data_IF_343589560611
#
_entry.id   IF_343589560611
#
_cell.length_a   1.000
_cell.length_b   1.000
_cell.length_c   1.000
_cell.angle_alpha   90.00
_cell.angle_beta   90.00
_cell.angle_gamma   90.00
#
_symmetry.space_group_name_H-M   'P 1'
#
loop_
_entity.id
_entity.type
_entity.pdbx_description
1 polymer ?
#
# COMPACT_ATOMS: atom_id res chain seq x y z
N UNK A 1 -4.75 7.88 -7.35
CA UNK A 1 -5.02 7.34 -6.13
C UNK A 1 -3.70 7.07 -5.20
N UNK A 2 -3.21 7.27 -3.99
CA UNK A 2 -1.92 6.84 -3.48
C UNK A 2 -2.06 5.49 -2.66
N UNK A 3 -1.09 4.66 -2.73
CA UNK A 3 -1.05 3.26 -2.56
C UNK A 3 0.30 3.18 -1.66
N UNK A 4 0.58 2.40 -0.40
CA UNK A 4 0.94 2.00 0.26
C UNK A 4 1.62 0.41 0.39
N UNK A 5 2.82 0.34 0.09
CA UNK A 5 3.14 -1.19 0.07
C UNK A 5 4.07 -1.18 1.68
N UNK A 6 3.99 -2.59 1.77
CA UNK A 6 5.13 -3.11 2.73
C UNK A 6 4.82 -2.83 4.07
N UNK A 7 3.52 -2.53 4.42
CA UNK A 7 3.09 -1.67 5.81
C UNK A 7 2.00 -3.00 6.69
N UNK A 8 1.79 -2.54 7.78
CA UNK A 8 2.06 -1.52 8.47
C UNK A 8 3.20 -1.49 9.21
N UNK A 9 3.25 -0.69 9.88
CA UNK A 9 4.67 -0.05 10.55
C UNK A 9 4.70 1.17 11.51
N UNK A 10 4.20 0.49 12.63
CA UNK A 10 3.77 1.11 13.63
C UNK A 10 4.68 2.39 14.27
N UNK A 11 4.03 3.61 14.47
CA UNK A 11 4.25 5.04 14.30
C UNK A 11 4.54 5.50 12.59
N UNK A 12 5.11 5.14 11.77
CA UNK A 12 5.32 5.32 10.43
C UNK A 12 3.45 5.29 9.77
N UNK A 13 2.92 4.17 9.68
CA UNK A 13 1.82 4.00 8.97
C UNK A 13 0.76 5.36 9.70
N UNK A 14 1.06 5.40 11.13
CA UNK A 14 0.40 6.66 12.38
C UNK A 14 0.27 7.78 11.60
N UNK A 15 1.73 8.26 11.08
CA UNK A 15 2.09 9.54 10.73
C UNK A 15 1.02 10.03 9.27
N UNK A 16 1.79 8.53 8.47
CA UNK A 16 0.57 8.63 7.13
C UNK A 16 -0.84 9.20 7.12
N UNK A 17 -1.22 8.65 8.24
CA UNK A 17 -2.76 8.50 8.50
C UNK A 17 -2.97 9.67 8.72
N UNK A 18 -2.34 10.49 9.50
CA UNK A 18 -2.69 11.81 9.82
C UNK A 18 -2.58 12.40 9.04
N UNK A 19 -1.55 12.49 8.06
CA UNK A 19 -0.97 13.36 7.06
C UNK A 19 -2.31 13.24 5.80
N UNK A 20 -3.07 12.39 5.88
CA UNK A 20 -4.49 11.83 4.90
C UNK A 20 -5.45 12.40 5.58
N UNK A 21 -5.65 12.31 6.80
CA UNK A 21 -6.92 12.99 7.56
C UNK A 21 -6.69 14.56 7.88
N UNK A 22 -5.84 14.69 7.64
CA UNK A 22 -5.63 16.67 7.71
C UNK A 22 -5.78 16.73 6.58
N UNK A 23 -5.40 16.39 5.20
CA UNK A 23 -5.78 16.88 3.95
C UNK A 23 -7.00 16.39 3.28
N UNK A 24 -7.86 15.78 4.21
CA UNK A 24 -8.96 14.90 3.32
C UNK A 24 -8.94 13.61 2.03
N UNK A 25 -7.96 13.41 2.68
CA UNK A 25 -7.22 12.38 1.67
C UNK A 25 -7.66 11.01 2.08
N UNK A 26 -7.39 10.19 1.21
CA UNK A 26 -7.60 8.45 1.35
C UNK A 26 -6.59 7.90 0.72
N UNK A 27 -5.90 6.60 0.89
CA UNK A 27 -5.17 5.63 0.39
C UNK A 27 -5.68 4.36 0.38
N UNK A 28 -4.93 3.70 -0.49
CA UNK A 28 -5.24 1.95 0.03
C UNK A 28 -3.48 1.67 0.55
N UNK A 29 -3.67 0.32 1.43
CA UNK A 29 -2.45 0.18 2.05
C UNK A 29 -2.82 -1.39 1.65
N UNK A 30 -1.69 -1.61 1.33
CA UNK A 30 -1.22 -2.96 0.68
C UNK A 30 -0.01 -4.28 1.72
N UNK A 31 -0.84 -4.26 2.85
CA UNK A 31 -0.07 -4.69 4.00
C UNK A 31 0.49 -5.94 3.74
N UNK A 32 1.23 -6.35 4.37
CA UNK A 32 2.14 -7.84 4.55
C UNK A 32 1.54 -8.25 5.79
N UNK A 33 0.82 -9.75 5.15
CA UNK A 33 0.30 -10.61 6.12
C UNK A 33 0.98 -10.28 7.69
N UNK A 34 2.29 -10.69 7.92
CA UNK A 34 3.11 -10.86 8.97
C UNK A 34 3.09 -9.60 9.53
N UNK A 35 3.17 -8.50 9.18
CA UNK A 35 3.52 -7.03 9.84
C UNK A 35 1.67 -6.99 10.42
N UNK A 36 0.59 -7.00 9.61
CA UNK A 36 -0.28 -7.22 9.61
C UNK A 36 -0.88 -7.59 11.37
N UNK A 37 -0.75 -8.97 11.04
CA UNK A 37 -0.62 -9.93 12.41
C UNK A 37 0.74 -9.65 13.56
N UNK A 38 1.66 -8.81 13.24
CA UNK A 38 2.37 -8.57 14.18
C UNK A 38 1.87 -6.83 14.87
N UNK A 39 1.17 -6.18 14.13
CA UNK A 39 0.36 -4.57 14.43
C UNK A 39 -1.19 -4.30 14.52
N UNK A 40 -1.90 -5.48 14.59
CA UNK A 40 -3.20 -5.51 14.23
C UNK A 40 -3.44 -4.41 14.65
N UNK A 41 -4.16 -3.36 16.03
CA UNK A 41 -4.09 -2.00 16.08
C UNK A 41 -4.03 -1.41 14.79
N UNK A 42 -2.95 -0.90 14.35
CA UNK A 42 -2.17 -0.46 13.38
C UNK A 42 -3.12 -0.76 12.06
N UNK A 43 -3.29 -2.01 11.41
CA UNK A 43 -4.91 -2.60 10.60
C UNK A 43 -5.74 -1.68 10.78
N UNK A 44 -6.43 -1.72 12.15
CA UNK A 44 -7.82 -1.40 12.90
C UNK A 44 -8.03 0.12 12.58
N UNK A 45 -6.73 0.42 12.64
CA UNK A 45 -7.18 2.16 13.08
C UNK A 45 -6.76 3.00 11.26
N UNK A 46 -5.90 2.16 10.42
CA UNK A 46 -6.15 2.04 9.24
C UNK A 46 -7.46 1.83 8.36
N UNK A 47 -8.45 1.19 8.73
CA UNK A 47 -9.60 0.89 7.56
C UNK A 47 -10.62 2.25 8.18
N UNK A 48 -10.30 2.49 10.05
CA UNK A 48 -11.28 2.99 10.94
C UNK A 48 -10.88 4.32 10.82
N UNK A 49 -10.04 4.73 9.89
CA UNK A 49 -9.45 5.88 9.41
C UNK A 49 -10.25 6.24 8.02
N UNK A 50 -10.79 5.55 7.05
CA UNK A 50 -11.80 5.86 6.15
C UNK A 50 -10.52 5.17 5.20
N UNK A 51 -9.73 4.65 5.27
CA UNK A 51 -8.87 4.27 4.26
C UNK A 51 -8.84 2.82 3.66
N UNK A 52 -7.97 1.80 2.74
CA UNK A 52 -8.39 0.68 2.24
C UNK A 52 -7.63 -0.27 2.55
N UNK A 53 -7.55 -1.09 3.05
CA UNK A 53 -6.35 -2.47 3.53
C UNK A 53 -7.00 -3.34 2.47
N UNK A 54 -5.54 -3.70 1.90
CA UNK A 54 -5.35 -4.98 0.38
C UNK A 54 -4.36 -5.65 0.72
N UNK A 55 -4.05 -6.50 0.14
CA UNK A 55 -2.93 -7.71 0.48
C UNK A 55 -1.80 -7.63 -0.25
N UNK A 56 -0.84 -7.75 0.27
CA UNK A 56 0.70 -7.75 -0.41
C UNK A 56 1.47 -8.71 -0.02
N UNK A 57 0.58 -10.20 0.07
CA UNK A 57 0.97 -11.04 0.38
C UNK A 57 1.78 -11.69 1.88
N UNK A 58 1.94 -12.53 2.22
CA UNK A 58 2.40 -12.78 3.87
C UNK A 58 3.20 -12.55 4.14
N UNK A 59 4.93 -12.12 3.44
CA UNK A 59 5.88 -11.80 3.55
C UNK A 59 6.86 -11.81 2.45
N UNK A 60 6.22 -10.67 1.25
CA UNK A 60 7.09 -10.87 0.38
C UNK A 60 7.60 -11.71 -0.92
N UNK A 61 7.23 -12.80 -0.21
CA UNK A 61 8.12 -13.64 -1.26
C UNK A 61 7.38 -13.41 -3.07
N UNK A 62 8.61 -13.57 -3.81
CA UNK A 62 8.67 -13.62 -5.41
C UNK A 62 7.83 -14.39 -5.84
N UNK A 63 5.85 -14.51 -5.94
CA UNK A 63 5.06 -15.29 -6.27
C UNK A 63 5.42 -16.19 -7.34
N UNK A 64 6.23 -15.74 -9.03
CA UNK A 64 6.52 -16.28 -9.81
C UNK A 64 7.06 -17.57 -9.82
N UNK A 65 7.83 -17.89 -8.77
CA UNK A 65 8.27 -18.89 -8.37
C UNK A 65 7.66 -20.25 -7.39
N UNK A 66 6.04 -19.62 -7.45
CA UNK A 66 5.59 -20.58 -6.45
C UNK A 66 4.54 -21.18 -7.28
N UNK A 67 4.28 -22.42 -6.84
CA UNK A 67 2.90 -23.30 -7.60
C UNK A 67 2.17 -22.16 -7.04
N UNK A 68 0.70 -22.40 -7.89
CA UNK A 68 -1.03 -21.67 -7.88
C UNK A 68 -1.28 -22.09 -6.25
N UNK A 69 -1.16 -22.98 -5.71
CA UNK A 69 -1.58 -23.38 -4.59
C UNK A 69 -0.65 -23.12 -3.75
N UNK A 70 0.39 -22.78 -3.41
CA UNK A 70 1.31 -21.68 -2.72
C UNK A 70 1.18 -20.24 -2.87
N UNK A 71 0.43 -19.82 -4.01
CA UNK A 71 0.46 -18.58 -4.22
C UNK A 71 -0.95 -18.63 -3.09
N UNK A 72 -1.97 -19.28 -3.36
CA UNK A 72 -3.22 -19.10 -2.44
C UNK A 72 -2.89 -19.29 -1.00
N UNK A 73 -2.31 -20.23 -0.76
CA UNK A 73 -1.42 -20.08 0.71
C UNK A 73 -0.86 -18.92 1.24
N UNK A 74 -0.14 -18.16 0.65
CA UNK A 74 0.24 -16.75 0.90
C UNK A 74 -0.74 -15.95 0.92
N UNK A 75 -1.89 -15.51 -0.17
CA UNK A 75 -3.31 -14.89 0.32
C UNK A 75 -3.76 -15.33 1.22
N UNK A 76 -4.63 -16.37 1.29
CA UNK A 76 -5.26 -16.59 2.50
C UNK A 76 -4.60 -16.60 3.51
N UNK A 77 -3.74 -16.72 4.43
CA UNK A 77 -2.69 -16.29 5.27
C UNK A 77 -2.83 -14.86 5.67
N UNK A 78 -2.57 -13.75 4.55
CA UNK A 78 -2.44 -12.21 4.12
C UNK A 78 -3.93 -11.99 5.11
N UNK A 79 -5.18 -12.40 4.06
CA UNK A 79 -6.53 -12.37 4.36
C UNK A 79 -7.10 -12.45 5.75
N UNK A 80 -6.32 -13.48 6.42
CA UNK A 80 -7.31 -14.16 7.61
C UNK A 80 -6.20 -13.59 8.50
N UNK A 81 -5.20 -12.97 8.87
CA UNK A 81 -4.20 -12.03 9.56
C UNK A 81 -4.97 -10.74 9.52
N UNK A 82 -5.45 -10.15 8.31
CA UNK A 82 -5.99 -8.85 8.21
C UNK A 82 -7.44 -8.66 8.56
N UNK A 83 -8.32 -9.98 8.46
CA UNK A 83 -9.35 -9.98 8.75
C UNK A 83 -9.92 -10.03 10.32
N UNK A 84 -8.51 -10.90 11.12
CA UNK A 84 -8.42 -10.58 12.80
C UNK A 84 -8.30 -9.24 13.17
N UNK A 85 -7.07 -8.81 12.50
CA UNK A 85 -6.96 -7.69 12.80
C UNK A 85 -8.32 -5.94 12.72
N UNK A 86 -8.76 -6.12 12.02
CA UNK A 86 -9.85 -5.13 11.48
C UNK A 86 -11.40 -5.77 11.14
N UNK A 87 -11.61 -7.33 11.11
CA UNK A 87 -12.80 -7.47 10.62
C UNK A 87 -13.43 -7.66 9.25
N UNK A 88 -12.45 -7.11 8.19
CA UNK A 88 -12.69 -6.70 7.08
C UNK A 88 -11.52 -7.32 6.18
N UNK A 89 -11.81 -8.00 4.39
CA UNK A 89 -11.14 -9.24 4.30
C UNK A 89 -10.29 -7.96 3.31
N UNK A 90 -9.30 -8.51 2.18
CA UNK A 90 -8.65 -7.65 1.59
C UNK A 90 -9.60 -7.53 0.33
N UNK A 91 -9.59 -6.68 -0.40
CA UNK A 91 -10.51 -6.24 -1.33
C UNK A 91 -9.60 -6.26 -3.00
N UNK A 92 -8.54 -6.62 -2.73
CA UNK A 92 -7.10 -6.06 -4.06
C UNK A 92 -5.95 -6.90 -3.52
N UNK A 93 -5.26 -7.27 -4.43
CA UNK A 93 -3.48 -8.00 -4.17
C UNK A 93 -3.22 -6.81 -5.13
N UNK A 94 -1.71 -6.51 -4.50
CA UNK A 94 -0.31 -6.03 -5.23
C UNK A 94 0.83 -6.95 -4.81
N UNK A 95 1.12 -7.74 -6.09
CA UNK A 95 2.07 -8.93 -6.43
C UNK A 95 2.87 -8.00 -6.28
N UNK A 96 3.95 -8.52 -4.97
CA UNK A 96 5.40 -8.29 -4.44
C UNK A 96 6.06 -8.04 -6.23
N UNK A 97 6.93 -6.96 -6.21
CA UNK A 97 7.83 -6.19 -7.40
C UNK A 97 7.01 -6.45 -8.51
N UNK A 98 5.53 -6.19 -8.38
CA UNK A 98 4.76 -6.29 -9.59
C UNK A 98 4.84 -7.53 -10.49
N UNK A 99 5.31 -8.70 -9.91
CA UNK A 99 5.65 -9.63 -11.14
C UNK A 99 4.57 -10.49 -11.11
N UNK A 100 4.14 -11.52 -12.03
CA UNK A 100 2.31 -11.91 -12.11
C UNK A 100 2.96 -12.97 -13.85
N UNK A 101 2.70 -14.73 -13.40
CA UNK A 101 2.26 -15.45 -13.82
C UNK A 101 1.35 -15.56 -13.85
N UNK A 102 0.89 -17.10 -14.87
CA UNK A 102 -0.38 -18.07 -14.57
C UNK A 102 -0.42 -18.20 -13.54
N UNK A 103 0.45 -18.83 -12.77
CA UNK A 103 0.35 -19.52 -11.31
C UNK A 103 0.02 -18.36 -10.28
N UNK A 104 0.44 -17.44 -10.58
CA UNK A 104 -0.21 -15.54 -9.54
C UNK A 104 -1.46 -15.39 -10.14
N UNK A 105 -2.36 -15.55 -11.34
CA UNK A 105 -3.80 -15.15 -11.54
C UNK A 105 -4.54 -16.56 -11.00
N UNK A 106 -3.94 -17.83 -11.48
CA UNK A 106 -4.43 -19.36 -11.10
C UNK A 106 -4.72 -18.94 -9.64
N UNK A 107 -4.11 -18.59 -8.65
CA UNK A 107 -3.66 -18.56 -7.17
C UNK A 107 -4.76 -17.45 -6.16
N UNK A 108 -5.08 -16.22 -6.90
CA UNK A 108 -5.29 -15.29 -6.32
C UNK A 108 -6.39 -14.89 -7.38
N UNK A 109 -7.77 -14.87 -6.91
CA UNK A 109 -9.20 -14.65 -7.24
C UNK A 109 -9.70 -13.52 -7.47
N UNK A 110 -9.13 -12.41 -6.34
CA UNK A 110 -9.18 -10.72 -6.07
C UNK A 110 -8.51 -9.94 -7.04
N UNK A 111 -9.10 -8.66 -7.60
CA UNK A 111 -7.95 -7.83 -8.22
C UNK A 111 -6.66 -7.85 -8.38
N UNK A 112 -5.85 -8.21 -9.03
CA UNK A 112 -4.29 -7.68 -8.77
C UNK A 112 -4.11 -5.85 -9.54
N UNK A 113 -3.31 -5.12 -8.32
CA UNK A 113 -3.36 -3.72 -8.38
C UNK A 113 -2.35 -3.78 -9.16
N UNK A 114 -1.49 -3.10 -9.73
CA UNK A 114 -0.39 -2.52 -9.88
C UNK A 114 0.02 -1.19 -10.00
N UNK A 115 0.70 -0.34 -10.40
CA UNK A 115 1.09 1.50 -10.20
C UNK A 115 1.75 1.66 -11.56
N UNK A 116 1.19 3.16 -11.40
CA UNK A 116 1.63 3.78 -13.15
C UNK A 116 2.88 4.58 -12.69
N UNK A 117 2.38 5.06 -11.63
CA UNK A 117 3.76 5.91 -11.24
C UNK A 117 4.82 5.42 -10.06
N UNK A 118 6.04 4.71 -10.39
CA UNK A 118 6.78 4.23 -9.01
C UNK A 118 7.57 5.61 -8.69
N UNK A 119 7.36 5.92 -7.44
CA UNK A 119 8.28 7.17 -7.00
C UNK A 119 9.72 7.27 -6.63
N UNK A 120 10.42 5.51 -6.48
CA UNK A 120 11.59 5.03 -6.60
C UNK A 120 12.02 5.41 -5.08
N UNK A 121 10.92 5.56 -3.95
CA UNK A 121 11.13 5.72 -2.50
C UNK A 121 12.19 4.62 -1.73
N UNK A 122 11.93 3.54 -1.82
CA UNK A 122 12.13 2.20 -1.66
C UNK A 122 14.30 2.20 -1.78
N UNK A 123 14.16 3.06 -2.95
CA UNK A 123 15.33 3.10 -3.88
C UNK A 123 16.67 4.07 -3.26
N UNK A 124 15.22 5.83 -3.41
CA UNK A 124 16.56 7.20 -2.99
C UNK A 124 16.60 7.29 -1.69
N UNK A 125 15.44 6.41 -0.49
CA UNK A 125 15.65 6.92 0.45
C UNK A 125 15.16 8.63 0.94
N UNK A 126 15.17 9.33 0.06
CA UNK A 126 14.97 10.71 -0.01
C UNK A 126 13.45 11.56 -0.13
N UNK A 127 13.26 12.40 0.65
CA UNK A 127 12.03 12.90 0.80
C UNK A 127 11.77 13.60 -0.45
N UNK A 128 12.97 14.76 -0.93
CA UNK A 128 12.72 15.54 -1.77
C UNK A 128 12.73 14.86 -3.02
N UNK A 129 13.27 14.06 -3.17
CA UNK A 129 13.12 13.28 -4.56
C UNK A 129 11.71 12.59 -4.72
N UNK A 130 11.70 11.83 -3.83
CA UNK A 130 10.03 11.31 -3.91
C UNK A 130 8.90 12.09 -3.68
N UNK A 131 9.32 13.32 -2.98
CA UNK A 131 8.13 14.34 -3.47
C UNK A 131 8.33 15.06 -4.94
N UNK A 132 9.29 15.32 -5.56
CA UNK A 132 9.71 15.68 -6.61
C UNK A 132 9.14 14.61 -7.77
N UNK A 133 9.34 13.72 -7.72
CA UNK A 133 8.78 12.21 -8.42
C UNK A 133 7.28 12.30 -8.76
N UNK A 134 6.50 12.13 -7.59
CA UNK A 134 5.26 12.74 -7.25
C UNK A 134 5.33 13.77 -8.10
N UNK A 135 5.32 14.84 -7.98
CA UNK A 135 4.82 16.22 -8.30
C UNK A 135 4.87 16.53 -10.23
N UNK A 136 5.90 15.70 -10.60
CA UNK A 136 6.34 16.10 -12.41
C UNK A 136 5.47 14.40 -12.47
N UNK A 137 5.28 13.04 -12.02
CA UNK A 137 4.94 12.16 -12.93
C UNK A 137 3.24 12.14 -12.55
N UNK A 138 3.08 12.10 -11.37
CA UNK A 138 1.66 11.82 -10.74
C UNK A 138 0.34 12.92 -11.79
N UNK A 139 -0.62 12.09 -12.90
CA UNK A 139 -1.17 12.77 -12.90
C UNK A 139 -3.13 12.51 -12.64
N UNK A 140 -3.98 12.69 -13.07
CA UNK A 140 -5.52 12.28 -12.88
C UNK A 140 -5.54 10.77 -13.39
N UNK A 141 -5.79 9.72 -12.60
CA UNK A 141 -6.15 8.49 -13.01
C UNK A 141 -5.02 7.75 -12.24
N UNK A 142 -3.76 8.30 -12.23
CA UNK A 142 -2.96 7.68 -11.52
C UNK A 142 -2.85 7.14 -10.30
N UNK A 143 -2.15 5.88 -9.86
CA UNK A 143 -1.73 5.10 -8.80
C UNK A 143 -0.32 4.75 -8.62
N UNK A 144 -0.13 5.96 -7.32
CA UNK A 144 1.13 6.16 -7.42
C UNK A 144 1.70 5.70 -6.26
N UNK A 145 2.80 4.06 -6.12
CA UNK A 145 3.56 3.45 -5.72
C UNK A 145 4.53 4.22 -4.43
N UNK A 146 4.02 3.81 -2.98
CA UNK A 146 5.07 3.89 -1.78
C UNK A 146 5.13 3.14 -1.19
N UNK A 147 6.30 3.43 0.24
CA UNK A 147 6.26 2.42 1.25
C UNK A 147 6.42 2.87 2.55
N UNK A 148 5.21 2.86 3.84
CA UNK A 148 5.30 3.76 4.63
C UNK A 148 6.51 2.76 5.75
N UNK A 149 7.66 1.97 5.42
CA UNK A 149 8.34 1.20 6.18
C UNK A 149 9.47 2.45 6.15
N UNK A 150 9.73 3.47 5.55
CA UNK A 150 10.62 4.43 5.20
C UNK A 150 10.13 5.78 5.54
N UNK A 151 10.92 6.33 6.89
CA UNK A 151 10.52 7.33 7.21
C UNK A 151 10.68 8.71 6.28
N UNK A 152 11.64 8.40 5.27
CA UNK A 152 11.91 9.52 4.08
C UNK A 152 10.25 9.66 3.46
N UNK A 153 10.11 8.81 3.03
CA UNK A 153 8.73 8.44 2.28
C UNK A 153 7.62 9.21 3.11
N UNK A 154 7.17 8.64 4.64
CA UNK A 154 6.34 9.28 5.19
C UNK A 154 6.51 10.44 5.18
N UNK A 155 7.83 11.50 5.37
CA UNK A 155 7.98 12.53 5.16
C UNK A 155 7.48 13.39 4.14
N UNK A 156 7.85 12.67 3.16
CA UNK A 156 7.23 12.56 1.38
C UNK A 156 6.08 13.33 1.25
N UNK A 157 5.20 12.03 1.84
CA UNK A 157 3.50 12.09 2.69
C UNK A 157 2.85 13.55 2.86
N UNK A 158 3.52 13.74 3.67
CA UNK A 158 3.48 14.68 4.79
C UNK A 158 3.45 16.24 4.20
N UNK A 159 4.61 16.34 3.19
CA UNK A 159 5.10 17.34 2.32
C UNK A 159 3.93 17.37 1.13
N UNK A 160 3.87 16.37 0.45
CA UNK A 160 3.27 16.59 -1.07
C UNK A 160 1.44 16.43 -0.82
N UNK A 161 0.72 16.23 -0.14
CA UNK A 161 -0.50 16.29 -0.14
C UNK A 161 -1.13 18.18 0.26
N UNK A 162 -0.70 18.29 0.77
CA UNK A 162 -1.19 19.68 0.87
C UNK A 162 -0.60 20.47 -0.56
N UNK A 163 0.51 20.18 -1.02
CA UNK A 163 0.84 20.79 -2.30
C UNK A 163 -0.28 20.25 -3.15
N UNK A 164 -0.59 19.10 -3.57
CA UNK A 164 -1.61 18.47 -4.39
C UNK A 164 -3.46 18.95 -3.92
N UNK A 165 -3.28 19.05 -2.90
CA UNK A 165 -4.73 19.42 -2.87
C UNK A 165 -4.93 21.00 -3.30
N UNK A 166 -3.51 21.94 -2.94
CA UNK A 166 -3.66 22.96 -3.54
C UNK A 166 -3.89 23.33 -4.97
N UNK A 167 -3.33 21.97 -5.99
CA UNK A 167 -3.61 22.08 -7.00
C UNK A 167 -4.65 21.45 -7.50
N UNK A 168 -5.87 21.56 -6.68
CA UNK A 168 -7.16 20.69 -6.98
C UNK A 168 -7.38 19.46 -7.05
N UNK A 169 -6.01 18.54 -6.67
CA UNK A 169 -6.25 16.61 -6.65
C UNK A 169 -6.86 16.48 -5.37
N UNK A 170 -8.02 15.54 -5.67
CA UNK A 170 -8.27 14.33 -4.63
C UNK A 170 -7.44 13.30 -4.52
N UNK A 171 -7.26 12.71 -3.55
CA UNK A 171 -6.14 11.74 -3.63
C UNK A 171 -7.31 10.66 -2.97
N UNK A 172 -7.26 9.56 -3.55
CA UNK A 172 -8.26 8.71 -3.00
C UNK A 172 -7.94 7.26 -3.29
N UNK A 173 -8.14 6.19 -2.42
CA UNK A 173 -8.41 4.69 -2.96
C UNK A 173 -8.40 4.53 -4.00
N UNK A 174 -7.91 3.28 -4.27
CA UNK A 174 -7.95 2.30 -5.76
C UNK A 174 -9.44 2.00 -6.15
#
# INVERSE_FOLDING_TARGET
AFTIDDGPLKGNTERVLAALEKNDARATFFMLGQNANYYPETVKKVLESGNEVSSHTWNHTYLPKLSAAQVREQEDKTANAIYKACGSKPVSVRPPYGAINENVKKGIDTPLILWSVDTLDWKTKNTDATVKTILKHAKDGDIVLMHDIHKPTVAAVEKVLPILKKKGYEVCTV
#
